data_IF_359448575024
#
_entry.id   IF_359448575024
#
_cell.length_a   1.000
_cell.length_b   1.000
_cell.length_c   1.000
_cell.angle_alpha   90.00
_cell.angle_beta   90.00
_cell.angle_gamma   90.00
#
_symmetry.space_group_name_H-M   'P 1'
#
loop_
_entity.id
_entity.type
_entity.pdbx_description
1 polymer ?
#
# COMPACT_ATOMS: atom_id res chain seq x y z
N UNK A 1 0.28 -2.34 4.23
CA UNK A 1 0.64 -3.37 3.21
C UNK A 1 0.56 -4.61 4.03
N UNK A 2 0.02 -5.79 3.92
CA UNK A 2 0.30 -6.81 4.16
C UNK A 2 1.19 -8.06 3.38
N UNK A 3 2.14 -8.10 3.58
CA UNK A 3 3.66 -8.77 3.07
C UNK A 3 3.68 -9.90 4.10
N UNK A 4 4.34 -10.83 3.34
CA UNK A 4 4.44 -12.50 4.07
C UNK A 4 5.90 -12.20 4.78
N UNK A 5 6.45 -12.58 6.20
CA UNK A 5 7.62 -12.80 6.09
C UNK A 5 8.71 -13.44 5.38
N UNK A 6 9.36 -12.97 5.36
CA UNK A 6 10.49 -13.83 4.24
C UNK A 6 11.76 -13.62 4.76
N UNK A 7 12.94 -14.47 4.20
CA UNK A 7 14.29 -14.45 4.47
C UNK A 7 14.97 -13.44 4.49
N UNK A 8 16.12 -12.75 5.07
CA UNK A 8 16.49 -11.86 4.69
C UNK A 8 17.82 -11.60 3.87
N UNK A 9 18.29 -11.46 2.60
CA UNK A 9 19.43 -11.40 1.82
C UNK A 9 20.33 -10.55 1.89
N UNK A 10 20.06 -9.02 2.01
CA UNK A 10 20.63 -7.90 2.40
C UNK A 10 19.60 -7.25 3.06
N UNK A 11 20.14 -5.86 4.28
CA UNK A 11 19.66 -5.08 4.80
C UNK A 11 20.38 -4.24 4.89
N UNK A 12 19.36 -2.94 5.21
CA UNK A 12 20.14 -2.03 5.19
C UNK A 12 21.06 -1.16 4.43
N UNK A 13 21.35 -1.38 3.75
CA UNK A 13 21.62 -0.83 2.50
C UNK A 13 21.22 0.33 1.84
N UNK A 14 22.12 1.22 2.32
CA UNK A 14 22.18 2.69 2.07
C UNK A 14 21.84 3.26 0.65
N UNK A 15 20.50 3.82 0.20
CA UNK A 15 20.16 4.95 -1.05
C UNK A 15 21.50 5.57 -1.17
N UNK A 16 22.10 6.25 -0.40
CA UNK A 16 22.99 7.27 -0.76
C UNK A 16 23.90 6.47 -1.94
N UNK A 17 24.42 5.30 -1.51
CA UNK A 17 25.69 4.73 -2.12
C UNK A 17 25.47 3.23 -2.80
N UNK A 18 24.25 3.16 -2.61
CA UNK A 18 23.61 2.06 -3.61
C UNK A 18 23.08 2.68 -5.40
N UNK A 19 23.92 1.83 -5.83
CA UNK A 19 23.56 1.81 -7.50
C UNK A 19 22.44 0.65 -7.72
N UNK A 20 21.31 1.28 -7.61
CA UNK A 20 20.09 0.41 -7.85
C UNK A 20 19.76 -0.47 -9.05
N UNK A 21 20.40 0.55 -10.28
CA UNK A 21 20.53 -0.49 -11.43
C UNK A 21 21.37 -1.89 -11.70
N UNK A 22 22.09 -1.66 -10.80
CA UNK A 22 23.33 -3.14 -10.49
C UNK A 22 22.46 -3.93 -9.47
N UNK A 23 21.66 -2.81 -8.63
CA UNK A 23 21.06 -4.32 -7.51
C UNK A 23 20.17 -4.46 -8.20
N UNK A 24 18.92 -4.29 -9.30
CA UNK A 24 18.14 -5.05 -9.89
C UNK A 24 18.72 -6.03 -10.97
N UNK A 25 19.86 -5.81 -11.12
CA UNK A 25 20.83 -6.64 -12.53
C UNK A 25 21.26 -7.78 -11.73
N UNK A 26 21.96 -7.90 -10.42
CA UNK A 26 22.13 -8.79 -10.02
C UNK A 26 20.84 -9.98 -9.03
N UNK A 27 19.96 -8.94 -8.64
CA UNK A 27 18.47 -10.02 -8.45
C UNK A 27 18.28 -10.68 -9.61
N UNK A 28 17.98 -9.97 -11.15
CA UNK A 28 18.15 -10.75 -12.33
C UNK A 28 18.97 -11.92 -12.80
N UNK A 29 20.47 -11.59 -12.51
CA UNK A 29 21.31 -12.97 -12.66
C UNK A 29 20.79 -13.64 -11.64
N UNK A 30 20.80 -13.76 -10.50
CA UNK A 30 20.48 -14.78 -9.36
C UNK A 30 19.08 -15.41 -9.50
N UNK A 31 18.32 -14.81 -10.09
CA UNK A 31 17.07 -15.13 -10.21
C UNK A 31 16.19 -15.27 -8.81
N UNK A 32 16.64 -14.48 -8.14
CA UNK A 32 15.81 -14.54 -6.94
C UNK A 32 14.41 -13.92 -7.07
N UNK A 33 13.75 -15.13 -6.15
CA UNK A 33 12.39 -14.67 -6.31
C UNK A 33 11.82 -14.40 -4.80
N UNK A 34 11.03 -13.04 -4.30
CA UNK A 34 11.18 -12.07 -3.15
C UNK A 34 10.68 -10.79 -3.10
N UNK A 35 10.70 -9.90 -2.45
CA UNK A 35 10.90 -8.73 -2.86
C UNK A 35 11.93 -7.71 -1.96
N UNK A 36 12.06 -6.14 -2.65
CA UNK A 36 12.52 -4.94 -2.14
C UNK A 36 11.83 -4.47 -1.15
N UNK A 37 12.14 -4.09 -0.08
CA UNK A 37 11.49 -2.90 1.06
C UNK A 37 12.28 -1.58 0.70
N UNK A 38 12.03 -0.28 0.09
CA UNK A 38 12.60 0.77 0.61
C UNK A 38 11.86 1.79 1.37
N UNK A 39 12.44 1.80 2.65
CA UNK A 39 11.94 2.87 3.66
C UNK A 39 12.54 4.03 3.66
N UNK A 40 12.29 4.88 3.50
CA UNK A 40 12.30 6.26 3.59
C UNK A 40 11.87 7.50 4.18
N UNK A 41 12.61 8.51 4.62
CA UNK A 41 12.19 9.73 5.00
C UNK A 41 11.88 10.83 3.83
N UNK A 42 10.43 10.79 3.38
CA UNK A 42 10.05 11.85 2.60
C UNK A 42 10.17 13.19 3.81
N UNK A 43 9.45 14.34 2.32
CA UNK A 43 8.91 15.24 3.07
C UNK A 43 7.68 15.31 4.07
N UNK A 44 7.11 14.53 3.25
CA UNK A 44 5.58 13.94 4.31
C UNK A 44 5.72 12.86 5.25
N UNK A 45 7.29 12.59 5.46
CA UNK A 45 7.17 11.59 6.65
C UNK A 45 7.69 10.43 6.23
N UNK A 46 7.33 9.09 7.20
CA UNK A 46 7.59 8.17 6.61
C UNK A 46 7.47 7.33 5.29
N UNK A 47 7.93 6.91 4.37
CA UNK A 47 7.44 6.17 3.73
C UNK A 47 8.19 5.34 3.01
N UNK A 48 7.32 4.24 2.09
CA UNK A 48 7.66 2.51 2.08
C UNK A 48 7.50 2.50 0.60
N UNK A 49 8.56 2.02 -0.28
CA UNK A 49 8.30 1.33 -1.60
C UNK A 49 8.39 -0.57 -1.51
N UNK A 50 7.65 -0.82 -2.01
CA UNK A 50 8.07 -2.41 -2.30
C UNK A 50 7.90 -2.80 -3.75
N UNK A 51 9.06 -3.75 -3.95
CA UNK A 51 8.87 -4.19 -5.52
C UNK A 51 8.89 -5.29 -5.86
N UNK A 52 7.87 -6.42 -6.17
CA UNK A 52 8.14 -7.98 -6.39
C UNK A 52 8.80 -8.67 -7.09
N UNK A 53 9.33 -9.64 -6.58
CA UNK A 53 10.09 -10.28 -7.82
C UNK A 53 9.92 -11.87 -7.91
N UNK A 54 9.71 -12.25 -9.03
CA UNK A 54 9.52 -13.51 -8.88
C UNK A 54 11.02 -14.11 -10.24
N UNK A 55 11.53 -14.99 -9.98
CA UNK A 55 12.73 -15.47 -10.90
C UNK A 55 13.59 -14.33 -11.45
N UNK A 56 13.85 -13.68 -10.88
CA UNK A 56 14.78 -12.52 -11.28
C UNK A 56 13.75 -11.34 -12.07
N UNK A 57 12.67 -11.72 -12.19
CA UNK A 57 11.67 -10.68 -13.11
C UNK A 57 11.22 -10.13 -12.06
N UNK A 58 10.16 -8.10 -12.52
CA UNK A 58 9.06 -7.45 -11.56
C UNK A 58 8.12 -8.43 -11.83
N UNK A 59 7.53 -8.63 -11.16
CA UNK A 59 5.85 -8.99 -10.93
C UNK A 59 4.70 -8.17 -10.39
N UNK A 60 5.48 -7.00 -8.88
CA UNK A 60 4.61 -5.86 -8.56
C UNK A 60 5.01 -5.16 -7.95
N UNK A 61 4.29 -4.20 -7.41
CA UNK A 61 4.90 -2.92 -6.78
C UNK A 61 3.82 -2.30 -6.09
N UNK A 62 4.27 -1.64 -4.98
CA UNK A 62 3.44 -0.73 -4.49
C UNK A 62 3.75 0.21 -3.60
N UNK A 63 3.60 1.69 -2.98
CA UNK A 63 4.29 2.64 -2.72
C UNK A 63 3.25 3.02 -1.50
N UNK A 64 3.69 3.33 -0.31
CA UNK A 64 2.75 3.50 0.60
C UNK A 64 3.14 5.14 1.60
N UNK A 65 2.40 6.05 1.40
CA UNK A 65 2.65 7.45 2.31
C UNK A 65 1.93 6.96 3.74
N UNK A 66 2.83 6.94 4.31
CA UNK A 66 2.15 6.52 6.10
C UNK A 66 1.49 7.68 6.55
N UNK A 67 2.13 8.37 6.61
CA UNK A 67 1.42 10.02 7.42
C UNK A 67 0.27 10.43 6.14
N UNK A 68 -0.44 10.36 5.12
CA UNK A 68 -1.53 10.69 4.64
C UNK A 68 -2.44 9.41 4.12
N UNK A 69 -1.96 7.93 4.84
CA UNK A 69 -3.12 7.11 5.08
C UNK A 69 -3.09 6.38 3.69
N UNK A 70 -2.37 7.02 2.41
CA UNK A 70 -2.44 6.27 1.10
C UNK A 70 -1.34 5.18 0.30
N UNK A 71 -1.77 4.40 -0.08
CA UNK A 71 -1.30 3.68 -0.58
C UNK A 71 -1.44 3.86 -2.43
N UNK A 72 -0.53 3.59 -3.18
CA UNK A 72 -0.42 3.35 -4.61
C UNK A 72 -0.08 1.79 -5.08
N UNK A 73 -0.25 1.17 -6.05
CA UNK A 73 -0.10 0.36 -6.39
C UNK A 73 -0.11 -0.15 -7.80
N UNK A 74 0.81 -1.06 -7.75
CA UNK A 74 1.36 -1.73 -9.56
C UNK A 74 1.67 -0.64 -10.29
N UNK A 75 1.41 0.02 -11.69
CA UNK A 75 1.31 0.78 -12.30
C UNK A 75 1.88 2.14 -11.64
N UNK A 76 0.92 2.71 -11.06
CA UNK A 76 0.99 4.15 -10.20
C UNK A 76 2.10 4.04 -8.97
N UNK A 77 2.68 3.08 -8.84
CA UNK A 77 3.40 2.85 -7.52
C UNK A 77 4.66 2.81 -7.78
N UNK A 78 5.14 2.29 -9.03
CA UNK A 78 6.66 2.26 -10.04
C UNK A 78 7.22 3.39 -9.79
N UNK A 79 6.52 4.48 -11.11
CA UNK A 79 7.65 5.14 -11.11
C UNK A 79 7.65 6.06 -9.57
N UNK A 80 6.81 6.07 -8.80
CA UNK A 80 7.19 6.66 -7.26
C UNK A 80 8.14 5.88 -6.08
N UNK A 81 7.69 4.99 -6.43
CA UNK A 81 9.33 4.19 -6.31
C UNK A 81 10.63 4.26 -6.06
N UNK A 82 10.60 4.17 -7.86
CA UNK A 82 12.25 5.45 -8.71
C UNK A 82 12.35 6.58 -8.04
N UNK A 83 11.25 7.33 -7.90
CA UNK A 83 11.43 8.72 -7.23
C UNK A 83 12.09 8.55 -6.22
N UNK A 84 11.65 7.72 -4.65
CA UNK A 84 11.96 7.48 -3.62
C UNK A 84 13.26 7.37 -3.95
N UNK A 85 13.97 5.97 -4.62
CA UNK A 85 15.48 6.02 -4.87
C UNK A 85 15.85 7.29 -5.19
N UNK A 86 15.51 7.87 -6.32
CA UNK A 86 16.27 8.89 -6.61
C UNK A 86 16.89 10.17 -5.25
N UNK A 87 15.58 10.08 -4.61
CA UNK A 87 16.07 11.13 -3.45
C UNK A 87 17.44 10.66 -2.17
N UNK A 88 17.92 9.33 -2.82
CA UNK A 88 19.40 9.17 -2.30
C UNK A 88 19.03 9.04 -0.41
N UNK A 89 17.99 9.46 -0.10
CA UNK A 89 17.67 9.17 1.78
C UNK A 89 16.99 7.53 2.19
N UNK A 90 17.30 7.09 2.59
CA UNK A 90 16.27 6.02 2.95
C UNK A 90 17.41 4.48 2.90
N UNK A 91 16.77 3.21 3.34
CA UNK A 91 17.08 2.13 3.12
C UNK A 91 16.46 1.36 2.55
N UNK A 92 17.43 -0.09 1.51
CA UNK A 92 16.67 -0.61 0.71
C UNK A 92 17.18 -2.58 1.83
N UNK A 93 15.97 -3.08 2.09
CA UNK A 93 16.21 -4.51 2.42
C UNK A 93 15.50 -5.62 1.11
N UNK A 94 15.99 -6.29 1.02
CA UNK A 94 16.01 -7.27 -0.23
C UNK A 94 15.84 -8.52 0.83
N UNK A 95 14.90 -9.24 0.84
CA UNK A 95 13.88 -10.24 1.57
C UNK A 95 13.65 -11.34 0.05
N UNK A 96 13.93 -12.71 0.50
CA UNK A 96 13.91 -13.54 -0.72
C UNK A 96 12.47 -14.48 -0.10
N UNK A 97 12.09 -14.67 -0.97
CA UNK A 97 10.37 -15.51 -0.93
C UNK A 97 10.19 -17.09 -1.31
N UNK A 98 9.67 -17.40 -0.98
CA UNK A 98 9.05 -19.20 -1.60
C UNK A 98 7.99 -18.65 -2.66
N UNK A 99 7.64 -19.37 -3.65
CA UNK A 99 6.75 -18.90 -4.52
C UNK A 99 5.35 -18.89 -3.97
N UNK A 100 4.58 -19.28 -3.57
CA UNK A 100 3.82 -19.38 -2.71
C UNK A 100 3.12 -18.20 -1.85
N UNK A 101 4.78 -17.72 -1.59
CA UNK A 101 4.13 -16.63 -0.62
C UNK A 101 4.41 -15.67 -1.29
N UNK A 102 5.06 -15.33 -2.78
CA UNK A 102 5.01 -14.27 -3.64
C UNK A 102 3.36 -14.79 -3.95
N UNK A 103 2.83 -15.76 -4.61
CA UNK A 103 1.22 -15.90 -4.94
C UNK A 103 0.62 -15.25 -4.21
N UNK A 104 0.44 -15.13 -2.43
CA UNK A 104 0.25 -14.92 -1.36
C UNK A 104 -0.16 -13.53 -1.51
N UNK A 105 1.01 -13.07 -1.46
CA UNK A 105 1.22 -11.25 -2.09
C UNK A 105 -0.35 -10.86 -2.82
N UNK A 106 0.13 -11.09 -4.07
CA UNK A 106 -1.04 -10.99 -5.03
C UNK A 106 -2.66 -11.21 -4.66
N UNK A 107 -2.72 -12.45 -4.26
CA UNK A 107 -4.32 -12.95 -3.99
C UNK A 107 -4.81 -11.74 -2.84
N UNK A 108 -4.06 -11.27 -1.26
CA UNK A 108 -4.65 -10.16 -0.75
C UNK A 108 -3.93 -8.91 -1.37
N UNK A 109 -3.53 -9.06 -2.33
CA UNK A 109 -3.24 -7.30 -2.66
C UNK A 109 -3.37 -7.45 -4.34
N UNK A 110 -4.29 -7.47 -5.72
CA UNK A 110 -4.44 -7.87 -6.65
C UNK A 110 -3.62 -6.40 -7.26
N UNK A 111 -4.25 -5.52 -6.59
CA UNK A 111 -3.72 -4.08 -7.19
C UNK A 111 -2.49 -3.77 -7.74
N UNK A 112 -1.52 -4.75 -6.54
CA UNK A 112 -0.20 -4.82 -6.88
C UNK A 112 0.72 -5.09 -8.14
N UNK A 113 -0.04 -6.22 -8.76
CA UNK A 113 0.39 -7.05 -10.56
C UNK A 113 0.72 -5.61 -10.82
N UNK A 114 2.09 -6.30 -11.49
CA UNK A 114 2.64 -4.97 -12.17
C UNK A 114 3.79 -5.64 -12.75
N UNK A 115 3.88 -5.42 -14.29
CA UNK A 115 4.95 -6.39 -14.88
C UNK A 115 5.59 -5.14 -15.75
N UNK A 116 6.47 -4.81 -15.28
CA UNK A 116 7.05 -3.78 -16.45
C UNK A 116 7.52 -4.37 -17.62
N UNK A 117 8.07 -3.26 -19.29
CA UNK A 117 8.25 -4.00 -20.28
C UNK A 117 9.57 -4.71 -20.01
N UNK A 118 10.26 -5.51 -20.94
CA UNK A 118 11.87 -6.00 -20.21
C UNK A 118 12.86 -4.78 -20.59
N UNK A 119 12.68 -4.05 -21.28
CA UNK A 119 13.25 -2.71 -21.52
C UNK A 119 13.46 -1.69 -20.53
N UNK A 120 12.58 -1.84 -19.74
CA UNK A 120 12.51 -0.63 -18.91
C UNK A 120 12.97 -0.76 -17.84
N UNK A 121 13.70 -1.87 -17.23
CA UNK A 121 15.20 -2.21 -16.53
C UNK A 121 16.28 -0.97 -17.02
N UNK A 122 16.69 -1.52 -18.57
CA UNK A 122 17.55 -0.83 -18.95
C UNK A 122 17.18 0.93 -18.53
N UNK A 123 16.20 1.39 -19.36
CA UNK A 123 15.91 2.93 -19.13
C UNK A 123 15.39 3.35 -17.78
N UNK A 124 16.16 2.35 -16.71
CA UNK A 124 15.63 3.32 -15.86
C UNK A 124 16.64 4.19 -15.23
N UNK A 125 16.14 5.35 -15.42
CA UNK A 125 16.85 6.81 -15.17
C UNK A 125 16.41 7.41 -13.81
N UNK A 126 17.38 6.98 -13.10
CA UNK A 126 17.32 7.62 -11.58
C UNK A 126 17.99 8.52 -11.58
N UNK A 127 17.73 9.66 -12.49
CA UNK A 127 18.44 11.13 -12.49
C UNK A 127 17.92 11.95 -11.48
N UNK A 128 16.92 12.44 -11.11
CA UNK A 128 16.59 13.17 -10.00
C UNK A 128 15.20 12.98 -8.83
N UNK A 129 14.74 13.33 -8.10
CA UNK A 129 13.61 13.18 -7.68
C UNK A 129 12.88 14.34 -8.05
N UNK A 130 11.70 14.13 -8.36
CA UNK A 130 10.50 15.39 -8.80
C UNK A 130 9.18 15.09 -7.43
N UNK A 131 9.44 16.61 -7.47
CA UNK A 131 8.34 16.88 -6.63
C UNK A 131 6.72 16.65 -6.94
N UNK A 132 6.33 16.47 -7.84
CA UNK A 132 4.91 16.06 -8.73
C UNK A 132 4.07 15.04 -7.80
N UNK A 133 5.07 13.85 -7.51
CA UNK A 133 4.03 12.84 -6.40
C UNK A 133 3.46 13.54 -5.31
N UNK A 134 4.22 14.55 -4.48
CA UNK A 134 4.01 15.26 -3.77
C UNK A 134 2.62 15.26 -3.65
N UNK A 135 2.92 16.79 -4.77
CA UNK A 135 1.56 17.69 -5.27
C UNK A 135 0.35 17.25 -5.32
N UNK A 136 0.57 16.18 -5.87
CA UNK A 136 -0.72 14.64 -6.25
C UNK A 136 -1.22 14.37 -5.29
N UNK A 137 0.08 14.16 -4.37
CA UNK A 137 -1.00 13.55 -2.83
C UNK A 137 -1.56 14.36 -2.43
N UNK A 138 -0.80 15.79 -2.32
CA UNK A 138 -1.82 16.81 -1.41
C UNK A 138 -3.12 16.95 -2.01
N UNK A 139 -3.18 17.17 -3.42
CA UNK A 139 -4.69 17.03 -4.00
C UNK A 139 -5.73 16.11 -3.85
N UNK A 140 -5.13 15.22 -3.28
CA UNK A 140 -5.74 13.59 -3.46
C UNK A 140 -6.05 13.18 -1.43
N UNK A 141 -5.52 13.96 -0.73
CA UNK A 141 -5.65 14.31 0.84
C UNK A 141 -6.39 14.91 1.07
N UNK A 142 -6.72 15.92 0.70
CA UNK A 142 -7.61 17.31 0.40
C UNK A 142 -8.93 16.85 0.30
N UNK A 143 -9.25 15.61 -0.40
CA UNK A 143 -10.42 15.46 -0.84
C UNK A 143 -10.86 14.16 -0.07
N UNK A 144 -10.22 14.02 1.09
CA UNK A 144 -10.97 13.05 1.86
C UNK A 144 -11.76 14.00 2.98
N UNK A 145 -13.51 13.59 2.90
CA UNK A 145 -14.23 14.82 3.55
C UNK A 145 -14.12 13.68 5.19
N UNK A 146 -14.62 14.25 6.50
CA UNK A 146 -15.32 14.05 7.22
C UNK A 146 -15.75 12.76 7.56
N UNK A 147 -16.96 12.70 6.94
CA UNK A 147 -17.73 11.38 6.55
C UNK A 147 -16.75 10.10 6.48
N UNK A 148 -15.79 10.06 5.58
CA UNK A 148 -15.08 9.37 4.79
C UNK A 148 -13.85 8.69 6.44
N UNK A 149 -13.71 9.70 7.16
CA UNK A 149 -13.29 9.43 8.55
C UNK A 149 -13.70 8.98 9.52
N UNK A 150 -14.89 8.93 9.63
CA UNK A 150 -15.44 8.76 10.51
C UNK A 150 -16.13 7.25 10.32
N UNK A 151 -16.75 6.98 8.88
CA UNK A 151 -16.93 5.50 8.10
C UNK A 151 -15.88 4.76 8.60
N UNK A 152 -14.49 5.35 8.35
CA UNK A 152 -13.08 3.85 8.18
C UNK A 152 -13.55 3.77 9.93
N UNK A 153 -13.29 4.46 10.58
CA UNK A 153 -12.88 4.09 12.13
C UNK A 153 -14.47 3.81 13.16
N UNK A 154 -15.33 3.40 12.11
CA UNK A 154 -17.07 2.96 12.75
C UNK A 154 -17.47 3.57 13.33
N UNK A 155 -17.26 4.92 13.81
CA UNK A 155 -17.42 6.21 14.69
C UNK A 155 -18.73 7.00 13.61
N UNK A 156 -19.18 6.44 13.06
CA UNK A 156 -20.09 7.17 12.34
C UNK A 156 -21.87 6.57 13.20
N UNK A 157 -21.55 5.96 13.65
CA UNK A 157 -22.88 5.36 14.29
C UNK A 157 -22.96 5.57 15.72
N UNK A 158 -21.84 6.67 16.36
CA UNK A 158 -21.90 6.16 17.94
C UNK A 158 -22.93 7.27 18.02
N UNK A 159 -23.58 8.08 16.77
CA UNK A 159 -24.60 9.71 17.69
C UNK A 159 -26.25 8.41 17.16
N UNK A 160 -26.39 7.81 16.74
CA UNK A 160 -27.93 7.26 16.83
C UNK A 160 -28.41 6.58 17.95
N UNK A 161 -28.66 7.14 18.90
CA UNK A 161 -29.58 7.25 19.92
C UNK A 161 -30.96 6.83 19.02
N UNK A 162 -31.09 5.47 19.31
CA UNK A 162 -32.58 5.04 18.78
C UNK A 162 -33.41 5.95 18.97
N UNK A 163 -34.64 6.49 18.39
CA UNK A 163 -35.33 7.14 19.27
C UNK A 163 -36.39 6.35 19.49
N UNK A 164 -36.38 6.06 20.88
CA UNK A 164 -36.97 5.57 21.93
C UNK A 164 -38.71 5.52 21.46
N UNK A 165 -38.97 6.40 20.35
CA UNK A 165 -40.28 7.01 19.95
C UNK A 165 -41.12 5.60 19.10
N UNK A 166 -40.07 5.03 18.64
CA UNK A 166 -40.89 3.68 17.53
C UNK A 166 -40.87 2.30 18.18
N UNK A 167 -40.04 2.67 19.33
CA UNK A 167 -40.05 0.74 20.30
C UNK A 167 -41.39 0.84 20.95
N UNK A 168 -42.14 2.31 21.50
CA UNK A 168 -43.46 2.37 21.95
C UNK A 168 -44.49 1.80 21.45
N UNK A 169 -44.60 2.91 20.23
CA UNK A 169 -45.55 2.67 18.95
C UNK A 169 -45.65 1.06 18.58
N UNK A 170 -44.65 0.12 18.83
CA UNK A 170 -44.43 -1.19 18.24
C UNK A 170 -45.27 -1.91 19.19
N UNK A 171 -44.63 -1.18 20.85
CA UNK A 171 -45.65 -2.21 22.05
C UNK A 171 -46.72 -2.61 22.11
N UNK A 172 -47.28 -0.96 21.90
CA UNK A 172 -48.77 -0.46 22.03
C UNK A 172 -49.60 -1.51 21.06
N UNK A 173 -49.02 -1.40 19.71
CA UNK A 173 -49.79 -2.15 18.99
C UNK A 173 -50.34 -3.82 19.07
N UNK A 174 -49.28 -4.08 19.96
CA UNK A 174 -49.45 -5.79 20.13
C UNK A 174 -50.12 -6.03 21.15
N UNK A 175 -50.48 -4.93 22.13
CA UNK A 175 -51.27 -5.31 23.58
C UNK A 175 -52.74 -4.78 23.09
N UNK A 176 -53.30 -4.47 22.01
CA UNK A 176 -54.16 -4.18 21.21
C UNK A 176 -55.02 -5.79 20.28
N UNK A 177 -53.93 -5.86 20.22
CA UNK A 177 -54.27 -7.59 19.14
C UNK A 177 -54.61 -8.33 19.99
N UNK A 178 -54.23 -8.77 21.62
CA UNK A 178 -54.67 -9.51 22.00
C UNK A 178 -56.38 -9.46 22.71
N UNK A 179 -56.77 -8.05 22.77
CA UNK A 179 -57.35 -7.98 23.59
C UNK A 179 -59.08 -7.94 22.64
N UNK A 180 -58.67 -8.67 21.60
CA UNK A 180 -59.76 -9.10 20.60
C UNK A 180 -60.16 -10.54 20.30
N UNK A 181 -59.64 -11.18 20.28
CA UNK A 181 -59.47 -12.62 20.20
C UNK A 181 -59.91 -13.53 21.71
N UNK A 182 -61.11 -13.02 22.02
CA UNK A 182 -61.63 -14.20 23.29
C UNK A 182 -63.29 -14.46 22.64
#
# INVERSE_FOLDING_TARGET
MNLPRGKPLKQGIDLATVNFKSLVKEIKSKNITGYLAIALKGNGGIEEGTIIFDNGKIVGCAYEYYKHEKTFMGKEAFPRVLNAIAAKQGVIDVYTLELEQVHLIFVVNEGMIFTPEENAIEKIKVESFSPLFEEELKNTAQKKTKEDVLSKYKMGEIGVTTKKEDVFAKISKNIEKDATQK
#
